data_IF_948279819686
#
_entry.id   IF_948279819686
#
_cell.length_a   1.000
_cell.length_b   1.000
_cell.length_c   1.000
_cell.angle_alpha   90.00
_cell.angle_beta   90.00
_cell.angle_gamma   90.00
#
_symmetry.space_group_name_H-M   'P 1'
#
loop_
_entity.id
_entity.type
_entity.pdbx_description
1 polymer ?
#
# COMPACT_ATOMS: atom_id res chain seq x y z
N UNK A 1 18.08 9.81 -29.01
CA UNK A 1 17.32 10.36 -27.72
C UNK A 1 19.18 10.16 -27.14
N UNK A 2 19.02 11.36 -26.30
CA UNK A 2 19.75 10.59 -24.81
C UNK A 2 18.66 10.48 -23.85
N UNK A 3 19.01 9.14 -22.99
CA UNK A 3 18.69 8.42 -22.18
C UNK A 3 18.02 9.99 -21.34
N UNK A 4 17.38 9.87 -20.56
CA UNK A 4 16.50 10.70 -19.69
C UNK A 4 17.38 10.08 -18.30
N UNK A 5 18.24 11.02 -17.41
CA UNK A 5 18.80 10.78 -16.27
C UNK A 5 17.76 10.60 -15.67
N UNK A 6 17.84 9.58 -14.54
CA UNK A 6 16.87 9.65 -13.43
C UNK A 6 16.79 10.64 -12.26
N UNK A 7 15.72 11.33 -12.17
CA UNK A 7 15.71 12.75 -10.97
C UNK A 7 15.92 12.05 -10.01
N UNK A 8 17.13 12.76 -9.17
CA UNK A 8 17.45 12.48 -7.43
C UNK A 8 15.72 12.32 -7.14
N UNK A 9 15.47 11.02 -6.51
CA UNK A 9 14.44 10.82 -5.68
C UNK A 9 14.22 11.85 -4.20
N UNK A 10 14.05 12.46 -4.59
CA UNK A 10 13.61 13.57 -3.08
C UNK A 10 13.72 12.50 -1.97
N UNK A 11 14.50 13.07 -0.90
CA UNK A 11 14.19 11.53 0.25
C UNK A 11 12.73 11.49 0.94
N UNK A 12 13.00 10.04 1.06
CA UNK A 12 11.29 9.72 1.73
C UNK A 12 11.64 10.09 3.01
N UNK A 13 10.13 10.61 3.26
CA UNK A 13 9.68 11.27 4.59
C UNK A 13 9.24 10.40 5.13
N UNK A 14 8.93 10.33 6.66
CA UNK A 14 8.22 9.48 7.80
C UNK A 14 6.80 9.92 7.76
N UNK A 15 5.59 9.49 7.41
CA UNK A 15 4.35 9.79 7.75
C UNK A 15 3.92 9.35 8.61
N UNK A 16 2.71 10.13 9.64
CA UNK A 16 2.17 9.68 10.80
C UNK A 16 0.73 8.83 9.79
N UNK A 17 0.42 7.36 10.23
CA UNK A 17 -0.63 7.22 9.67
C UNK A 17 -1.36 6.97 11.45
N UNK A 18 -2.88 6.57 11.08
CA UNK A 18 -3.76 6.38 11.83
C UNK A 18 -3.61 7.39 13.53
N UNK A 19 -3.71 8.93 12.92
CA UNK A 19 -3.57 9.69 13.80
C UNK A 19 -1.84 9.80 14.85
N UNK A 20 -1.16 9.11 14.27
CA UNK A 20 0.28 8.91 15.02
C UNK A 20 0.80 7.32 15.38
N UNK A 21 -0.36 6.93 15.39
CA UNK A 21 -0.07 5.58 16.09
C UNK A 21 1.06 4.43 15.25
N UNK A 22 0.99 5.03 13.90
CA UNK A 22 2.20 4.35 13.23
C UNK A 22 2.53 4.98 12.30
N UNK A 23 3.82 4.80 11.98
CA UNK A 23 4.79 5.76 10.73
C UNK A 23 5.04 4.84 9.46
N UNK A 24 4.93 5.26 8.15
CA UNK A 24 5.28 4.72 6.94
C UNK A 24 6.03 5.73 6.47
N UNK A 25 7.34 5.32 5.95
CA UNK A 25 8.37 5.79 5.25
C UNK A 25 7.74 6.11 3.77
N UNK A 26 7.22 6.86 3.24
CA UNK A 26 6.52 6.82 2.25
C UNK A 26 7.89 8.27 0.87
N UNK A 27 7.26 8.20 -0.32
CA UNK A 27 7.72 9.08 -1.30
C UNK A 27 7.48 10.25 -1.25
N UNK A 28 7.87 11.05 -1.18
CA UNK A 28 7.51 12.51 -1.50
C UNK A 28 6.55 12.98 -2.25
N UNK A 29 5.89 13.78 -2.05
CA UNK A 29 4.46 14.09 -2.80
C UNK A 29 3.20 13.45 -2.49
N UNK A 30 3.55 12.45 -1.80
CA UNK A 30 2.24 11.36 -1.40
C UNK A 30 1.40 13.02 -0.47
N UNK A 31 0.24 12.78 -0.85
CA UNK A 31 -1.48 13.62 -0.57
C UNK A 31 -2.28 12.78 -0.15
N UNK A 32 -2.60 12.81 1.41
CA UNK A 32 -3.94 12.56 2.12
C UNK A 32 -5.23 12.50 1.19
N UNK A 33 -5.42 11.65 1.05
CA UNK A 33 -7.13 11.73 0.00
C UNK A 33 -8.35 11.82 1.15
N UNK A 34 -8.09 11.92 2.50
CA UNK A 34 -8.97 12.07 3.50
C UNK A 34 -9.48 13.73 3.34
N UNK A 35 -8.65 14.80 3.26
CA UNK A 35 -9.19 16.06 3.16
C UNK A 35 -10.29 15.92 1.67
N UNK A 36 -10.17 15.28 1.20
CA UNK A 36 -10.74 15.58 -0.33
C UNK A 36 -12.13 14.56 -0.51
N UNK A 37 -11.83 13.26 0.24
CA UNK A 37 -13.39 12.65 0.30
C UNK A 37 -13.20 11.84 1.85
N UNK A 38 -14.67 11.94 2.44
CA UNK A 38 -14.56 10.54 3.53
C UNK A 38 -13.77 9.67 3.24
N UNK A 39 -12.78 9.03 4.09
CA UNK A 39 -12.17 7.51 3.85
C UNK A 39 -12.61 6.88 5.66
N UNK A 40 -12.82 5.85 5.80
CA UNK A 40 -12.89 5.60 6.59
C UNK A 40 -11.81 5.34 7.87
N UNK A 41 -12.46 5.13 9.00
CA UNK A 41 -11.14 5.47 10.36
C UNK A 41 -10.15 4.76 10.48
N UNK A 42 -10.36 3.17 9.76
CA UNK A 42 -9.58 2.30 9.52
C UNK A 42 -8.74 2.04 8.04
N UNK A 43 -9.26 3.26 7.73
CA UNK A 43 -8.03 3.09 6.14
C UNK A 43 -7.54 4.29 5.95
N UNK A 44 -6.38 4.59 5.27
CA UNK A 44 -5.71 5.44 4.72
C UNK A 44 -5.68 5.78 3.46
N UNK A 45 -5.67 6.44 2.63
CA UNK A 45 -5.67 6.92 0.94
C UNK A 45 -4.86 8.01 0.76
N UNK A 46 -3.60 7.52 -0.05
CA UNK A 46 -2.66 8.21 -0.38
C UNK A 46 -2.63 8.82 -1.57
N UNK A 47 -2.53 9.90 -2.21
CA UNK A 47 -2.11 9.52 -3.78
C UNK A 47 -0.65 10.23 -4.09
N UNK A 48 -0.36 10.31 -5.03
CA UNK A 48 1.27 10.71 -5.43
C UNK A 48 0.95 11.05 -6.76
N UNK A 49 0.94 13.16 -6.58
CA UNK A 49 0.56 13.12 -7.62
C UNK A 49 1.09 13.84 -8.47
N UNK A 50 2.64 12.86 -9.08
CA UNK A 50 3.00 13.34 -10.45
C UNK A 50 3.11 12.06 -11.28
N UNK A 51 3.00 11.03 -10.30
CA UNK A 51 2.99 9.61 -10.49
C UNK A 51 1.48 8.54 -10.38
N UNK A 52 0.64 9.62 -10.21
CA UNK A 52 -0.74 9.05 -10.52
C UNK A 52 -0.72 8.28 -9.69
N UNK A 53 -0.05 7.16 -8.40
CA UNK A 53 -0.11 6.08 -7.95
C UNK A 53 -0.64 6.66 -6.42
N UNK A 54 -1.58 5.77 -6.52
CA UNK A 54 -2.55 5.80 -4.99
C UNK A 54 -1.78 4.00 -3.93
N UNK A 55 -1.71 4.89 -2.85
CA UNK A 55 -1.33 3.51 -1.68
C UNK A 55 -2.25 3.90 -0.60
N UNK A 56 -3.34 3.11 -0.15
CA UNK A 56 -4.30 2.51 1.00
C UNK A 56 -3.94 1.35 1.53
N UNK A 57 -3.84 1.93 2.94
CA UNK A 57 -3.22 1.57 3.92
C UNK A 57 -5.00 1.17 4.82
N UNK A 58 -5.53 -0.03 5.12
CA UNK A 58 -6.27 -0.58 5.75
C UNK A 58 -6.00 -1.24 6.63
N UNK A 59 -6.60 -1.40 8.15
CA UNK A 59 -6.59 -2.36 9.22
C UNK A 59 -7.80 -3.08 9.35
N UNK A 60 -7.41 -4.70 8.83
CA UNK A 60 -8.50 -5.43 8.92
C UNK A 60 -8.36 -6.11 10.40
N UNK A 61 -9.26 -6.96 10.54
CA UNK A 61 -10.00 -8.12 11.46
C UNK A 61 -9.00 -9.69 11.20
N UNK A 62 -8.10 -10.31 11.87
CA UNK A 62 -6.92 -11.41 12.07
C UNK A 62 -8.11 -12.28 11.56
N UNK A 63 -8.32 -13.08 10.09
CA UNK A 63 -8.96 -14.11 10.13
C UNK A 63 -8.20 -15.29 10.44
N UNK A 64 -9.13 -16.76 11.22
CA UNK A 64 -8.46 -17.40 11.71
C UNK A 64 -8.40 -18.85 10.92
N UNK A 65 -8.87 -18.29 9.81
CA UNK A 65 -8.93 -19.93 8.95
C UNK A 65 -7.68 -19.59 7.75
N UNK A 66 -6.77 -18.34 7.66
CA UNK A 66 -6.18 -17.92 7.06
C UNK A 66 -4.60 -17.49 7.28
N UNK A 67 -3.40 -17.72 6.94
CA UNK A 67 -2.03 -17.01 7.52
C UNK A 67 -1.16 -17.02 6.45
N UNK A 68 0.00 -16.23 6.58
CA UNK A 68 0.90 -16.02 5.98
C UNK A 68 0.60 -15.77 4.59
N UNK A 69 0.94 -17.00 3.70
CA UNK A 69 0.83 -16.68 2.12
C UNK A 69 -0.80 -17.01 1.61
N UNK A 70 -1.55 -17.34 2.01
CA UNK A 70 -2.90 -18.10 1.92
C UNK A 70 -3.72 -16.59 2.31
N UNK A 71 -3.55 -15.83 3.31
CA UNK A 71 -4.13 -14.37 3.67
C UNK A 71 -4.25 -13.55 2.50
N UNK A 72 -2.61 -13.51 2.39
CA UNK A 72 -2.65 -12.13 1.03
C UNK A 72 -3.27 -12.63 -0.33
N UNK A 73 -3.21 -14.06 -0.59
CA UNK A 73 -3.85 -14.64 -1.30
C UNK A 73 -5.98 -14.40 -1.35
N UNK A 74 -6.27 -14.63 -0.15
CA UNK A 74 -7.45 -14.40 0.13
C UNK A 74 -8.02 -13.07 -0.10
N UNK A 75 -7.04 -11.86 0.31
CA UNK A 75 -7.43 -10.88 0.04
C UNK A 75 -7.33 -10.47 -0.95
N UNK A 76 -6.45 -10.59 -1.73
CA UNK A 76 -6.06 -10.60 -3.44
C UNK A 76 -7.01 -10.58 -4.28
N UNK A 77 -7.68 -12.03 -3.66
CA UNK A 77 -8.86 -12.83 -4.60
C UNK A 77 -10.29 -11.73 -4.08
N UNK A 78 -10.34 -11.45 -2.98
CA UNK A 78 -11.64 -10.40 -2.49
C UNK A 78 -11.59 -8.98 -3.25
N UNK A 79 -10.51 -8.57 -2.55
CA UNK A 79 -9.89 -6.96 -3.54
C UNK A 79 -10.85 -7.30 -5.07
N UNK A 80 -10.18 -8.34 -5.67
CA UNK A 80 -10.59 -8.65 -7.35
C UNK A 80 -11.70 -9.06 -7.22
N UNK A 81 -12.70 -9.55 -7.00
CA UNK A 81 -14.08 -10.25 -6.77
C UNK A 81 -14.99 -8.63 -6.49
N UNK A 82 -14.64 -7.95 -5.53
CA UNK A 82 -15.54 -6.71 -5.08
C UNK A 82 -15.21 -6.02 -6.80
N UNK A 83 -14.22 -5.80 -7.11
CA UNK A 83 -14.09 -5.05 -8.24
C UNK A 83 -14.45 -5.64 -9.36
N UNK A 84 -15.09 -6.86 -9.41
CA UNK A 84 -15.54 -7.43 -11.01
C UNK A 84 -14.06 -7.59 -12.04
N UNK A 85 -12.87 -7.82 -11.53
CA UNK A 85 -12.06 -8.22 -11.87
C UNK A 85 -12.58 -9.73 -12.87
N UNK A 86 -11.88 -9.76 -14.44
CA UNK A 86 -12.40 -10.71 -15.22
C UNK A 86 -11.43 -11.47 -15.14
N UNK A 87 -9.99 -11.38 -14.90
CA UNK A 87 -9.15 -12.33 -14.88
C UNK A 87 -8.12 -11.58 -13.89
N UNK A 88 -7.34 -12.58 -12.93
CA UNK A 88 -6.29 -12.46 -12.14
C UNK A 88 -5.23 -13.38 -12.25
N UNK A 89 -3.97 -12.78 -12.10
CA UNK A 89 -2.92 -13.42 -12.35
C UNK A 89 -1.38 -13.03 -11.24
N UNK A 90 -0.88 -14.01 -10.91
CA UNK A 90 -0.49 -14.04 -9.92
C UNK A 90 1.17 -14.14 -10.12
N UNK A 91 2.42 -13.23 -10.33
CA UNK A 91 3.59 -13.16 -11.29
C UNK A 91 4.73 -13.51 -10.32
N UNK A 92 4.55 -13.23 -9.15
CA UNK A 92 5.65 -13.65 -8.46
C UNK A 92 4.86 -13.48 -6.90
N UNK A 93 5.68 -14.55 -5.88
CA UNK A 93 5.48 -14.11 -4.27
C UNK A 93 6.90 -13.92 -3.46
N UNK A 94 6.76 -12.96 -3.04
CA UNK A 94 8.07 -12.73 -2.03
C UNK A 94 7.54 -12.61 -0.18
N UNK A 95 8.19 -13.94 -0.04
CA UNK A 95 7.58 -14.25 1.84
C UNK A 95 8.54 -12.31 1.96
N UNK A 96 7.69 -12.11 3.28
CA UNK A 96 8.47 -11.14 3.85
C UNK A 96 8.93 -11.84 5.58
N UNK A 97 10.22 -12.41 5.44
CA UNK A 97 10.76 -12.99 6.84
C UNK A 97 11.44 -12.22 7.62
N UNK A 98 10.78 -12.40 9.12
CA UNK A 98 10.86 -11.41 9.85
C UNK A 98 12.32 -10.83 10.03
N UNK A 99 13.25 -12.17 9.76
CA UNK A 99 15.04 -11.53 10.20
C UNK A 99 15.10 -10.36 9.04
N UNK A 100 14.39 -10.49 8.03
CA UNK A 100 14.35 -9.09 6.96
C UNK A 100 13.70 -7.60 7.16
N UNK A 101 12.82 -7.70 8.07
CA UNK A 101 12.48 -6.79 8.77
C UNK A 101 13.11 -5.61 9.70
N UNK A 102 13.58 -4.94 9.26
CA UNK A 102 14.84 -4.15 9.75
C UNK A 102 13.34 -3.30 11.15
N UNK A 103 14.27 -3.30 12.16
CA UNK A 103 13.73 -3.07 13.93
C UNK A 103 14.63 -1.56 13.95
#
# INVERSE_FOLDING_TARGET
MPASSPRPMEPTRDYPLFGGAFSATLPPGALDLSDLRPVPDNQEVLCHRVTDQSLIVELLELQAHVQGEEAARYHFEDVGGVQGARAVQVDSVQPLLLENLAL
#
